data_IF_063223781942
#
_entry.id   IF_063223781942
#
_cell.length_a   1.000
_cell.length_b   1.000
_cell.length_c   1.000
_cell.angle_alpha   90.00
_cell.angle_beta   90.00
_cell.angle_gamma   90.00
#
_symmetry.space_group_name_H-M   'P 1'
#
loop_
_entity.id
_entity.type
_entity.pdbx_description
1 polymer ?
#
# COMPACT_ATOMS: atom_id res chain seq x y z
N UNK A 1 16.24 -3.13 16.39
CA UNK A 1 16.39 -3.54 15.37
C UNK A 1 15.16 -4.24 14.32
N UNK A 2 14.40 -3.86 13.80
CA UNK A 2 12.94 -4.32 12.99
C UNK A 2 13.29 -5.03 11.79
N UNK A 3 13.48 -6.21 12.06
CA UNK A 3 13.71 -7.25 10.72
C UNK A 3 13.42 -6.04 9.24
N UNK A 4 14.23 -6.34 8.44
CA UNK A 4 13.40 -5.34 7.15
C UNK A 4 12.51 -6.17 6.97
N UNK A 5 11.47 -5.42 5.78
CA UNK A 5 10.22 -6.11 5.21
C UNK A 5 10.77 -7.10 4.19
N UNK A 6 11.02 -8.18 4.72
CA UNK A 6 11.02 -9.51 3.55
C UNK A 6 10.50 -9.41 2.33
N UNK A 7 10.43 -8.55 1.35
CA UNK A 7 9.80 -8.42 0.34
C UNK A 7 10.04 -9.60 -0.77
N UNK A 8 10.60 -10.87 -0.38
CA UNK A 8 10.96 -11.83 -1.13
C UNK A 8 9.99 -13.22 -0.01
N UNK A 9 9.61 -12.91 0.96
CA UNK A 9 8.63 -13.73 1.62
C UNK A 9 7.29 -13.18 1.20
N UNK A 10 7.12 -11.78 0.60
CA UNK A 10 5.47 -11.83 0.17
C UNK A 10 5.47 -11.96 -1.55
N UNK A 11 6.68 -12.80 -2.00
CA UNK A 11 6.41 -13.79 -3.24
C UNK A 11 5.13 -14.76 -2.76
N UNK A 12 4.04 -13.99 -2.90
CA UNK A 12 3.20 -15.77 -2.81
C UNK A 12 3.18 -16.64 -4.11
N UNK A 13 3.38 -17.15 -3.96
CA UNK A 13 3.38 -18.43 -5.00
C UNK A 13 1.87 -18.04 -5.77
N UNK A 14 2.00 -18.38 -6.95
CA UNK A 14 0.61 -18.84 -7.93
C UNK A 14 -0.13 -19.83 -6.95
N UNK A 15 -1.45 -19.28 -6.78
CA UNK A 15 -2.07 -20.23 -6.42
C UNK A 15 -2.71 -20.37 -4.95
N UNK A 16 -2.45 -19.18 -4.10
CA UNK A 16 -2.82 -18.91 -2.93
C UNK A 16 -4.39 -17.90 -2.66
N UNK A 17 -5.45 -18.87 -2.40
CA UNK A 17 -6.97 -17.68 -2.29
C UNK A 17 -7.05 -17.07 -2.08
N UNK A 18 -7.32 -15.38 -2.21
CA UNK A 18 -7.44 -14.34 -1.79
C UNK A 18 -8.51 -14.06 -0.78
N UNK A 19 -10.04 -15.40 -1.04
CA UNK A 19 -10.84 -15.08 -0.07
C UNK A 19 -10.00 -16.29 0.84
N UNK A 20 -10.10 -15.22 2.14
CA UNK A 20 -10.28 -15.77 3.63
C UNK A 20 -11.44 -15.54 4.06
N UNK A 21 -12.25 -16.97 4.71
CA UNK A 21 -13.62 -16.87 4.78
C UNK A 21 -13.51 -16.82 6.85
N UNK A 22 -14.41 -15.95 6.82
CA UNK A 22 -14.47 -15.25 8.19
C UNK A 22 -14.97 -16.70 8.93
N UNK A 23 -14.28 -17.32 9.81
CA UNK A 23 -14.66 -18.01 10.96
C UNK A 23 -15.58 -18.00 11.65
N UNK A 24 -17.07 -19.22 11.88
CA UNK A 24 -18.14 -18.55 12.66
C UNK A 24 -17.98 -19.05 14.12
N UNK A 25 -17.40 -18.10 14.97
CA UNK A 25 -17.90 -18.38 16.44
C UNK A 25 -17.73 -16.64 17.06
N UNK A 26 -18.79 -16.83 17.86
CA UNK A 26 -18.28 -15.55 19.06
C UNK A 26 -16.60 -15.35 19.62
N UNK A 27 -15.78 -15.31 18.75
CA UNK A 27 -14.49 -14.92 19.31
C UNK A 27 -14.23 -13.65 20.05
N UNK A 28 -14.76 -13.24 21.04
CA UNK A 28 -14.23 -11.79 22.20
C UNK A 28 -13.41 -11.48 20.94
N UNK A 29 -13.26 -10.32 20.47
CA UNK A 29 -12.13 -9.27 20.10
C UNK A 29 -11.10 -8.91 21.09
N UNK A 30 -10.20 -9.99 21.21
CA UNK A 30 -9.01 -9.09 22.00
C UNK A 30 -8.92 -7.61 21.86
N UNK A 31 -9.06 -7.08 22.85
CA UNK A 31 -8.38 -5.71 22.86
C UNK A 31 -7.17 -5.72 22.47
N UNK A 32 -7.02 -4.44 21.80
CA UNK A 32 -5.77 -4.21 21.54
C UNK A 32 -4.67 -3.97 22.27
N UNK A 33 -3.74 -4.14 22.35
CA UNK A 33 -2.78 -4.23 23.73
C UNK A 33 -1.49 -3.28 22.79
N UNK A 34 -2.26 -1.71 23.33
CA UNK A 34 -1.55 -0.38 22.82
C UNK A 34 -1.41 -0.15 21.24
N UNK A 35 -1.51 0.76 21.40
CA UNK A 35 -0.87 1.44 20.19
C UNK A 35 0.27 1.67 19.74
N UNK A 36 1.02 1.26 18.26
CA UNK A 36 2.13 1.86 18.41
C UNK A 36 2.04 3.18 18.30
N UNK A 37 3.05 3.73 19.04
CA UNK A 37 2.62 5.39 19.16
C UNK A 37 4.40 5.54 18.33
N UNK A 38 4.20 6.98 17.48
CA UNK A 38 5.71 7.47 17.23
C UNK A 38 6.55 7.28 17.95
N UNK A 39 7.43 6.69 17.61
CA UNK A 39 9.26 6.42 18.61
C UNK A 39 10.00 7.31 17.15
N UNK A 40 10.44 8.74 18.17
CA UNK A 40 11.79 9.57 17.06
C UNK A 40 12.70 8.38 16.89
N UNK A 41 13.21 8.93 15.43
CA UNK A 41 14.20 7.82 15.06
C UNK A 41 15.90 7.82 16.36
N UNK A 42 16.72 7.07 16.62
CA UNK A 42 17.79 7.56 17.20
C UNK A 42 18.89 8.34 16.16
N UNK A 43 19.23 9.77 16.83
CA UNK A 43 19.23 10.66 15.42
C UNK A 43 21.16 10.06 15.97
N UNK A 44 22.06 10.57 14.60
CA UNK A 44 23.19 10.20 14.63
C UNK A 44 24.29 11.10 16.03
N UNK A 45 24.88 11.24 16.33
CA UNK A 45 26.16 11.84 17.29
C UNK A 45 26.43 12.65 15.98
N UNK A 46 26.75 14.12 16.64
CA UNK A 46 27.09 15.14 16.14
C UNK A 46 28.39 15.15 14.99
N UNK A 47 29.31 13.90 15.85
CA UNK A 47 30.71 13.65 15.63
C UNK A 47 30.30 12.76 13.79
N UNK A 48 29.26 12.22 13.73
CA UNK A 48 28.76 11.13 12.31
C UNK A 48 28.18 12.78 11.70
N UNK A 49 27.58 13.67 11.80
CA UNK A 49 27.33 14.61 10.70
C UNK A 49 28.29 15.35 10.31
N UNK A 50 30.10 15.33 10.45
CA UNK A 50 30.52 15.79 9.36
C UNK A 50 30.62 14.87 8.21
N UNK A 51 30.41 15.45 7.07
CA UNK A 51 30.20 14.93 5.61
C UNK A 51 29.29 14.62 4.61
N UNK A 52 27.81 14.77 5.89
CA UNK A 52 26.45 14.82 5.81
C UNK A 52 25.71 15.76 4.98
N UNK A 53 26.80 16.34 4.24
CA UNK A 53 25.63 17.58 3.92
C UNK A 53 24.61 17.21 2.78
N UNK A 54 25.15 16.42 1.85
CA UNK A 54 24.06 15.65 0.71
C UNK A 54 22.81 15.46 1.45
N UNK A 55 23.08 14.45 2.43
CA UNK A 55 22.04 13.63 3.00
C UNK A 55 21.26 15.03 3.36
N UNK A 56 21.73 15.26 4.77
CA UNK A 56 20.41 16.44 5.06
C UNK A 56 20.23 17.47 4.09
N UNK A 57 20.34 18.08 3.11
CA UNK A 57 20.00 18.63 2.03
C UNK A 57 18.47 17.34 1.04
N UNK A 58 19.06 16.15 0.91
CA UNK A 58 17.79 15.73 0.43
C UNK A 58 16.67 15.92 1.19
N UNK A 59 17.24 14.94 2.76
CA UNK A 59 16.00 15.37 3.97
C UNK A 59 15.66 16.82 3.96
N UNK A 60 16.14 17.59 3.77
CA UNK A 60 15.32 19.27 3.76
C UNK A 60 14.54 19.20 2.34
N UNK A 61 15.12 19.00 1.27
CA UNK A 61 13.98 18.20 0.16
C UNK A 61 12.58 17.80 0.20
N UNK A 62 12.57 16.93 0.97
CA UNK A 62 11.50 15.66 1.57
C UNK A 62 10.04 16.95 2.03
N UNK A 63 10.65 18.07 2.48
CA UNK A 63 9.98 18.81 3.59
C UNK A 63 9.04 19.80 3.10
N UNK A 64 9.24 20.29 1.64
CA UNK A 64 8.58 21.24 0.76
C UNK A 64 7.33 20.53 0.07
N UNK A 65 7.22 19.19 -0.41
CA UNK A 65 6.00 18.90 -0.95
C UNK A 65 5.29 18.61 -0.10
N UNK A 66 5.32 18.40 1.28
CA UNK A 66 4.46 18.03 1.97
C UNK A 66 3.21 18.98 2.16
N UNK A 67 3.29 20.24 2.14
CA UNK A 67 2.33 21.36 2.60
C UNK A 67 1.22 21.16 1.74
N UNK A 68 0.85 20.68 0.58
CA UNK A 68 0.12 20.59 -0.34
C UNK A 68 0.02 19.37 -1.04
N UNK A 69 -0.13 18.36 -0.65
CA UNK A 69 0.76 16.74 -1.92
C UNK A 69 -0.35 16.37 -2.81
N UNK A 70 -1.26 16.93 -2.72
CA UNK A 70 -2.96 16.91 -3.69
C UNK A 70 -2.19 18.09 -5.29
N UNK A 71 -1.76 18.98 -4.97
CA UNK A 71 -1.24 20.36 -5.62
C UNK A 71 -0.08 20.31 -5.91
N UNK A 72 0.69 19.46 -5.16
CA UNK A 72 2.09 19.57 -5.70
C UNK A 72 2.43 18.67 -6.24
N UNK A 73 3.85 18.92 -7.43
CA UNK A 73 4.21 18.36 -8.76
C UNK A 73 5.08 16.69 -7.88
N UNK A 74 5.34 15.97 -9.13
CA UNK A 74 5.57 14.89 -8.22
C UNK A 74 7.26 15.01 -7.78
N UNK A 75 7.03 14.68 -6.78
CA UNK A 75 8.68 15.51 -6.37
C UNK A 75 9.34 13.47 -5.78
N UNK A 76 10.44 13.62 -6.81
CA UNK A 76 10.94 12.34 -6.58
C UNK A 76 12.68 13.08 -6.40
N UNK A 77 13.44 12.03 -5.34
CA UNK A 77 14.51 12.68 -4.93
C UNK A 77 15.62 11.09 -5.27
N UNK A 78 16.72 11.23 -5.84
CA UNK A 78 17.38 10.42 -6.25
C UNK A 78 18.39 9.50 -5.51
N UNK A 79 18.47 8.66 -4.73
CA UNK A 79 19.34 8.64 -3.31
C UNK A 79 20.81 7.81 -4.34
N UNK A 80 20.81 7.51 -5.34
CA UNK A 80 22.36 7.19 -6.26
C UNK A 80 23.75 7.68 -6.14
N UNK A 81 23.33 9.37 -5.82
CA UNK A 81 24.52 10.34 -6.08
C UNK A 81 24.97 10.44 -4.47
N UNK A 82 24.38 9.83 -3.78
CA UNK A 82 24.94 9.50 -1.84
C UNK A 82 26.17 8.69 -2.24
N UNK A 83 27.24 9.09 -0.78
CA UNK A 83 27.87 8.14 -0.35
C UNK A 83 27.21 7.34 0.90
N UNK A 84 28.44 6.52 0.84
CA UNK A 84 27.46 5.96 2.50
C UNK A 84 27.38 6.17 3.26
N UNK A 85 28.01 7.68 3.52
CA UNK A 85 28.20 8.04 5.16
C UNK A 85 26.32 8.94 5.17
N UNK A 86 26.25 9.63 3.84
CA UNK A 86 24.92 10.34 3.47
C UNK A 86 23.77 9.50 3.42
N UNK A 87 23.96 8.25 2.99
CA UNK A 87 23.23 7.46 2.88
C UNK A 87 22.74 6.44 4.08
N UNK A 88 23.77 6.36 4.90
CA UNK A 88 23.41 6.08 6.57
C UNK A 88 22.61 7.14 7.26
N UNK A 89 22.77 8.24 7.06
CA UNK A 89 22.02 9.34 7.56
C UNK A 89 20.69 8.95 7.03
N UNK A 90 20.50 9.37 6.06
CA UNK A 90 19.06 9.35 5.42
C UNK A 90 18.14 8.07 5.80
N UNK A 91 18.88 6.41 6.03
CA UNK A 91 18.22 5.43 6.22
C UNK A 91 17.82 5.96 7.51
N UNK A 92 18.67 6.05 8.76
CA UNK A 92 18.80 6.12 10.00
C UNK A 92 17.24 7.42 10.26
N UNK A 93 17.57 8.84 9.64
CA UNK A 93 16.44 9.33 9.87
C UNK A 93 15.13 8.60 9.54
N UNK A 94 14.81 8.24 8.32
CA UNK A 94 13.48 7.88 7.60
C UNK A 94 12.97 6.62 8.16
N UNK A 95 14.21 5.25 8.36
CA UNK A 95 13.06 4.16 8.40
C UNK A 95 12.52 3.92 7.63
N UNK A 96 11.86 2.48 8.10
CA UNK A 96 10.61 2.08 7.81
C UNK A 96 9.63 1.95 8.45
N UNK A 97 8.49 2.35 8.09
CA UNK A 97 7.03 2.52 8.35
C UNK A 97 6.09 1.00 8.00
N UNK A 98 4.80 1.26 7.90
CA UNK A 98 4.28 0.15 8.16
C UNK A 98 3.89 -0.63 6.91
N UNK A 99 3.75 0.99 5.49
CA UNK A 99 2.82 0.63 4.80
C UNK A 99 3.88 -0.10 3.10
N UNK A 100 3.64 -1.08 2.83
CA UNK A 100 4.64 -1.16 1.60
C UNK A 100 3.61 -1.86 0.68
N UNK A 101 4.20 -1.28 -0.76
CA UNK A 101 3.57 -1.52 -1.92
C UNK A 101 4.40 -2.32 -3.06
N UNK A 102 3.95 -3.76 -3.72
CA UNK A 102 4.38 -3.99 -4.76
C UNK A 102 3.73 -4.17 -6.46
N UNK A 103 4.50 -4.05 -6.73
CA UNK A 103 4.13 -4.22 -8.11
C UNK A 103 4.59 -5.47 -8.60
N UNK A 104 3.63 -6.27 -9.06
CA UNK A 104 3.75 -8.07 -9.49
C UNK A 104 4.56 -8.02 -10.92
N UNK A 105 5.73 -8.64 -10.23
CA UNK A 105 7.05 -9.23 -11.39
C UNK A 105 7.91 -9.42 -10.97
N UNK A 106 9.08 -9.97 -11.54
CA UNK A 106 10.43 -9.99 -12.06
C UNK A 106 11.16 -8.36 -11.61
N UNK A 107 10.67 -7.41 -12.56
CA UNK A 107 11.09 -6.38 -12.52
C UNK A 107 9.77 -5.30 -12.33
N UNK A 108 9.24 -5.60 -11.56
CA UNK A 108 8.25 -5.01 -10.42
C UNK A 108 8.80 -3.87 -9.94
N UNK A 109 8.10 -2.80 -9.63
CA UNK A 109 8.70 -1.47 -8.52
C UNK A 109 8.46 -1.74 -7.35
N UNK A 110 9.12 -1.43 -5.98
CA UNK A 110 8.60 -1.62 -5.03
C UNK A 110 9.10 -0.62 -4.08
N UNK A 111 7.71 -0.03 -3.46
CA UNK A 111 7.90 1.23 -2.08
C UNK A 111 7.77 0.55 -0.73
N UNK A 112 8.37 1.41 0.15
CA UNK A 112 8.43 0.81 1.25
C UNK A 112 7.86 2.56 1.89
N UNK A 113 6.99 2.73 2.49
CA UNK A 113 6.72 3.77 3.49
C UNK A 113 7.51 3.93 4.32
N UNK A 114 8.06 5.36 4.71
CA UNK A 114 9.05 5.17 5.61
C UNK A 114 7.90 5.50 7.51
N UNK A 115 9.16 5.59 8.48
CA UNK A 115 7.89 6.27 9.32
C UNK A 115 7.69 7.85 9.21
N UNK A 116 7.59 8.79 8.68
CA UNK A 116 7.29 9.83 8.08
C UNK A 116 6.12 9.37 7.22
N UNK A 117 4.83 9.90 7.12
CA UNK A 117 3.57 9.44 6.82
C UNK A 117 3.70 10.08 5.06
N UNK A 118 3.41 9.59 4.11
CA UNK A 118 3.77 9.84 2.45
C UNK A 118 4.88 10.39 1.96
N UNK A 119 6.17 10.22 3.15
CA UNK A 119 7.33 9.70 2.63
C UNK A 119 7.62 8.32 1.76
N UNK A 120 7.94 8.45 1.10
CA UNK A 120 8.14 6.44 0.18
C UNK A 120 9.59 6.11 -0.17
N UNK A 121 10.38 5.04 0.32
CA UNK A 121 11.53 4.66 -0.57
C UNK A 121 11.15 3.97 -1.64
N UNK A 122 11.49 4.25 -3.02
CA UNK A 122 11.07 3.22 -3.94
C UNK A 122 12.26 2.45 -4.74
N UNK A 123 12.10 1.34 -4.58
CA UNK A 123 13.07 0.51 -5.54
C UNK A 123 12.33 0.14 -7.43
N UNK A 124 12.74 0.99 -8.13
CA UNK A 124 12.56 1.15 -9.31
C UNK A 124 13.59 0.23 -10.22
N UNK A 125 12.81 -0.52 -11.19
CA UNK A 125 13.64 -1.10 -12.10
C UNK A 125 14.44 -0.44 -13.14
N UNK A 126 15.93 -0.42 -13.25
CA UNK A 126 17.05 0.28 -13.73
C UNK A 126 17.29 -0.24 -15.05
N UNK A 127 17.38 -1.45 -14.95
CA UNK A 127 18.05 -2.66 -15.73
C UNK A 127 17.79 -3.97 -15.58
N UNK A 128 18.00 -5.16 -16.46
CA UNK A 128 17.72 -6.11 -16.24
C UNK A 128 18.24 -6.62 -14.50
N UNK A 129 19.34 -6.24 -13.97
CA UNK A 129 19.98 -6.44 -12.91
C UNK A 129 19.77 -5.10 -11.59
N UNK A 130 19.93 -3.85 -11.93
CA UNK A 130 20.05 -2.97 -11.37
C UNK A 130 18.52 -2.56 -10.99
N UNK A 131 18.87 -1.86 -9.96
CA UNK A 131 17.28 -0.97 -9.07
C UNK A 131 18.06 0.31 -9.03
N UNK A 132 17.16 1.29 -9.26
CA UNK A 132 17.53 2.67 -8.84
C UNK A 132 16.47 2.89 -7.22
N UNK A 133 17.23 3.49 -6.54
CA UNK A 133 16.81 3.55 -5.05
C UNK A 133 16.27 5.43 -5.12
N UNK A 134 15.10 5.77 -4.75
CA UNK A 134 14.73 6.58 -4.81
C UNK A 134 13.57 7.09 -3.50
N UNK A 135 13.32 8.45 -3.45
CA UNK A 135 12.20 9.10 -2.52
C UNK A 135 11.48 9.83 -3.02
N UNK A 136 10.12 9.32 -2.93
CA UNK A 136 8.83 10.03 -3.31
C UNK A 136 8.13 10.54 -2.46
N UNK A 137 7.71 11.90 -2.33
CA UNK A 137 6.79 12.29 -1.13
C UNK A 137 5.21 12.40 -2.10
N UNK A 138 4.74 11.43 -1.61
CA UNK A 138 3.37 11.69 -2.22
C UNK A 138 2.21 10.64 -0.90
N UNK A 139 1.33 10.96 -1.35
CA UNK A 139 -0.26 10.34 -0.42
C UNK A 139 -0.02 8.78 -0.67
N UNK A 140 0.24 8.28 -1.74
CA UNK A 140 0.54 6.93 -2.91
C UNK A 140 1.80 6.53 -3.54
N UNK A 141 2.30 6.47 -3.67
CA UNK A 141 3.56 6.48 -5.09
C UNK A 141 3.01 6.32 -5.90
N UNK A 142 3.31 7.29 -7.45
CA UNK A 142 2.67 7.31 -8.18
C UNK A 142 2.63 5.86 -9.37
N UNK A 143 3.49 4.92 -9.25
CA UNK A 143 3.50 4.24 -9.95
C UNK A 143 2.11 3.40 -9.13
N UNK A 144 1.55 3.13 -8.35
CA UNK A 144 0.29 2.54 -8.15
C UNK A 144 -0.97 3.11 -9.00
N UNK A 145 -1.36 4.22 -9.21
CA UNK A 145 -2.38 4.52 -10.38
C UNK A 145 -1.94 4.43 -12.00
N UNK A 146 -0.46 4.26 -12.23
CA UNK A 146 0.18 4.15 -13.71
C UNK A 146 0.03 2.51 -13.63
N UNK A 147 0.19 1.48 -12.68
CA UNK A 147 0.25 0.54 -13.18
C UNK A 147 -0.85 -0.48 -12.83
N UNK A 148 -1.96 -0.29 -11.27
CA UNK A 148 -2.30 -1.24 -11.19
C UNK A 148 -3.55 -1.90 -11.83
N UNK A 149 -4.00 -0.84 -12.96
CA UNK A 149 -4.76 -1.48 -14.09
C UNK A 149 -4.68 -1.78 -15.40
N UNK A 150 -3.07 -1.23 -15.46
CA UNK A 150 -2.32 -1.72 -16.83
C UNK A 150 -3.02 -3.08 -17.68
N UNK A 151 -3.18 -3.39 -18.54
CA UNK A 151 -3.99 -4.89 -19.78
C UNK A 151 -5.09 -4.81 -18.46
N UNK A 152 -5.90 -4.12 -17.71
CA UNK A 152 -6.89 -5.22 -16.75
C UNK A 152 -8.23 -5.09 -18.18
N UNK A 153 -9.31 -6.04 -17.93
CA UNK A 153 -10.62 -5.81 -18.54
C UNK A 153 -11.87 -4.58 -17.80
N UNK A 154 -12.32 -4.36 -18.48
CA UNK A 154 -13.78 -3.60 -18.43
C UNK A 154 -15.25 -4.96 -17.47
N UNK A 155 -15.02 -6.02 -18.66
CA UNK A 155 -15.99 -6.47 -18.15
C UNK A 155 -15.99 -7.98 -18.35
N UNK A 156 -16.07 -8.51 -17.64
CA UNK A 156 -16.68 -10.22 -17.21
C UNK A 156 -17.75 -10.90 -18.31
N UNK A 157 -16.96 -11.54 -18.52
CA UNK A 157 -17.48 -12.86 -19.69
C UNK A 157 -18.33 -13.24 -19.05
N UNK A 158 -19.87 -13.47 -19.35
CA UNK A 158 -20.81 -14.44 -18.64
C UNK A 158 -20.49 -16.03 -18.91
N UNK A 159 -20.86 -16.54 -17.48
CA UNK A 159 -20.24 -18.31 -17.55
C UNK A 159 -21.50 -18.88 -18.04
N UNK A 160 -21.28 -19.90 -18.83
CA UNK A 160 -22.77 -20.35 -19.70
C UNK A 160 -23.11 -21.29 -18.33
N UNK A 161 -22.68 -22.03 -17.24
CA UNK A 161 -22.87 -23.01 -16.14
C UNK A 161 -21.96 -22.83 -15.07
N UNK A 162 -22.77 -21.90 -13.66
CA UNK A 162 -22.40 -22.02 -12.65
C UNK A 162 -22.13 -23.06 -11.74
N UNK A 163 -20.91 -22.94 -11.15
CA UNK A 163 -20.66 -23.98 -9.84
C UNK A 163 -21.89 -24.29 -9.07
N UNK A 164 -21.75 -25.58 -8.71
CA UNK A 164 -22.72 -25.91 -7.31
C UNK A 164 -22.95 -25.33 -6.24
N UNK A 165 -23.58 -24.70 -5.58
CA UNK A 165 -23.27 -24.01 -4.13
C UNK A 165 -23.38 -22.29 -4.64
N UNK A 166 -22.65 -21.70 -5.49
CA UNK A 166 -22.50 -20.13 -6.16
C UNK A 166 -24.19 -19.78 -6.16
N UNK A 167 -24.23 -18.71 -5.43
CA UNK A 167 -25.47 -18.07 -4.86
C UNK A 167 -25.40 -16.44 -5.22
N UNK A 168 -24.71 -16.03 -4.32
CA UNK A 168 -24.63 -14.16 -4.42
C UNK A 168 -23.52 -13.99 -5.38
N UNK A 169 -22.31 -14.92 -5.71
CA UNK A 169 -21.45 -13.80 -6.29
C UNK A 169 -21.50 -13.63 -7.68
N UNK A 170 -22.21 -14.11 -8.73
CA UNK A 170 -22.94 -13.55 -9.92
C UNK A 170 -23.46 -12.27 -9.88
N UNK A 171 -24.30 -11.93 -8.56
CA UNK A 171 -25.18 -10.26 -8.92
C UNK A 171 -24.03 -9.31 -8.37
N UNK A 172 -22.98 -9.62 -7.64
CA UNK A 172 -21.99 -9.07 -7.00
C UNK A 172 -21.00 -8.90 -8.22
N UNK A 173 -20.83 -9.78 -9.20
CA UNK A 173 -19.88 -9.57 -10.59
C UNK A 173 -20.80 -8.89 -11.30
N UNK A 174 -22.03 -8.59 -11.80
CA UNK A 174 -23.15 -7.88 -12.56
C UNK A 174 -23.16 -6.37 -11.68
N UNK A 175 -22.87 -5.86 -10.57
CA UNK A 175 -23.12 -4.49 -10.18
C UNK A 175 -21.64 -3.97 -9.85
N UNK A 176 -20.37 -4.81 -9.59
CA UNK A 176 -19.29 -4.37 -10.52
C UNK A 176 -19.36 -3.88 -11.92
N UNK A 177 -19.30 -4.38 -12.57
CA UNK A 177 -19.48 -4.41 -13.77
C UNK A 177 -20.04 -2.98 -14.57
N UNK A 178 -21.87 -2.82 -13.78
CA UNK A 178 -22.35 -1.40 -13.69
C UNK A 178 -21.37 -0.12 -13.91
N UNK A 179 -21.08 -0.60 -12.31
CA UNK A 179 -19.98 0.62 -11.27
C UNK A 179 -18.74 0.59 -12.17
N UNK A 180 -18.21 -0.50 -12.64
CA UNK A 180 -16.80 0.41 -13.74
C UNK A 180 -16.73 0.87 -14.67
N UNK A 181 -18.44 0.62 -15.17
CA UNK A 181 -18.71 1.29 -16.49
C UNK A 181 -19.10 2.79 -16.31
N UNK A 182 -19.70 2.84 -15.18
CA UNK A 182 -20.23 4.50 -14.45
C UNK A 182 -19.10 5.15 -14.28
N UNK A 183 -18.56 4.40 -13.55
CA UNK A 183 -17.07 5.41 -13.10
C UNK A 183 -15.79 6.24 -13.90
N UNK A 184 -15.49 7.06 -13.82
CA UNK A 184 -15.09 8.71 -13.64
C UNK A 184 -13.81 8.72 -12.68
N UNK A 185 -12.71 9.25 -13.10
CA UNK A 185 -11.78 9.79 -12.11
C UNK A 185 -12.53 11.14 -11.39
N UNK A 186 -12.00 10.78 -10.04
CA UNK A 186 -12.60 11.84 -9.07
C UNK A 186 -13.86 11.68 -7.91
N UNK A 187 -14.86 9.83 -8.67
CA UNK A 187 -15.96 9.24 -8.60
C UNK A 187 -15.86 9.01 -6.97
N UNK A 188 -16.91 9.27 -5.63
CA UNK A 188 -16.46 8.50 -4.76
C UNK A 188 -16.24 6.95 -5.15
N UNK A 189 -15.18 5.98 -3.81
CA UNK A 189 -15.15 4.60 -3.93
C UNK A 189 -16.82 4.06 -3.81
N UNK A 190 -17.18 3.54 -4.80
CA UNK A 190 -18.30 1.98 -4.44
C UNK A 190 -17.59 0.77 -4.24
N UNK A 191 -17.83 0.67 -2.71
CA UNK A 191 -18.03 -0.17 -1.85
C UNK A 191 -18.90 -1.08 -1.63
N UNK A 192 -18.48 -2.40 -1.76
CA UNK A 192 -19.37 -3.75 -1.92
C UNK A 192 -18.68 -4.69 -0.51
N UNK A 193 -19.35 -4.40 0.78
CA UNK A 193 -18.68 -4.83 1.91
C UNK A 193 -19.56 -6.66 1.93
N UNK A 194 -18.60 -8.01 1.48
CA UNK A 194 -18.68 -9.30 1.49
C UNK A 194 -18.90 -9.26 2.78
N UNK A 195 -18.23 -9.12 3.70
CA UNK A 195 -18.08 -10.00 5.33
C UNK A 195 -19.61 -9.72 5.79
N UNK A 196 -20.69 -8.86 4.94
CA UNK A 196 -22.08 -8.52 5.51
C UNK A 196 -23.42 -9.33 4.99
N UNK A 197 -22.45 -9.88 4.17
CA UNK A 197 -23.38 -10.84 2.60
C UNK A 197 -23.48 -12.31 2.88
N UNK A 198 -24.21 -12.94 3.15
CA UNK A 198 -24.25 -14.31 3.24
C UNK A 198 -23.40 -15.07 2.24
N UNK A 199 -21.93 -15.52 2.21
CA UNK A 199 -21.48 -15.60 0.90
C UNK A 199 -21.34 -17.14 0.95
N UNK A 200 -21.24 -18.01 0.25
CA UNK A 200 -20.62 -19.43 0.26
C UNK A 200 -19.38 -19.46 -0.10
N UNK A 201 -18.67 -20.53 0.19
CA UNK A 201 -17.08 -20.66 -0.22
C UNK A 201 -17.37 -21.08 -1.27
N UNK A 202 -18.13 -21.30 -2.24
CA UNK A 202 -18.24 -21.67 -3.75
C UNK A 202 -18.27 -19.89 -4.41
N UNK A 203 -19.13 -19.13 -3.58
CA UNK A 203 -18.78 -17.81 -4.10
C UNK A 203 -17.73 -17.03 -4.00
N UNK A 204 -16.97 -16.89 -2.64
CA UNK A 204 -15.81 -16.71 -2.45
C UNK A 204 -15.14 -17.26 -3.74
N UNK A 205 -14.69 -18.28 -4.13
CA UNK A 205 -14.12 -19.01 -5.44
C UNK A 205 -14.27 -18.39 -6.43
N UNK A 206 -15.69 -18.58 -6.63
CA UNK A 206 -16.16 -17.75 -7.92
C UNK A 206 -15.57 -16.36 -7.95
N UNK A 207 -15.65 -15.37 -7.13
CA UNK A 207 -15.17 -13.89 -7.21
C UNK A 207 -13.58 -14.05 -7.73
N UNK A 208 -12.68 -15.19 -6.60
CA UNK A 208 -11.48 -14.90 -6.53
C UNK A 208 -10.65 -15.18 -8.24
N UNK A 209 -12.00 -16.45 -9.05
CA UNK A 209 -11.49 -16.83 -10.07
C UNK A 209 -11.93 -15.44 -10.90
N UNK A 210 -12.95 -14.87 -10.85
CA UNK A 210 -13.98 -14.02 -12.24
C UNK A 210 -13.12 -12.41 -11.81
N UNK A 211 -12.51 -12.03 -10.83
CA UNK A 211 -12.21 -10.97 -10.80
C UNK A 211 -10.48 -10.75 -11.68
N UNK A 212 -10.09 -12.31 -10.83
CA UNK A 212 -8.55 -12.30 -11.22
C UNK A 212 -7.50 -11.14 -10.55
N UNK A 213 -6.50 -10.97 -11.09
CA UNK A 213 -5.12 -10.31 -10.12
C UNK A 213 -4.86 -9.21 -11.01
N UNK A 214 -4.96 -7.92 -10.57
CA UNK A 214 -4.25 -6.90 -11.37
C UNK A 214 -2.45 -6.76 -11.07
N UNK A 215 -1.73 -5.74 -11.07
CA UNK A 215 -0.26 -5.70 -10.91
C UNK A 215 -0.04 -5.17 -9.42
N UNK A 216 -0.79 -4.59 -8.66
CA UNK A 216 -0.77 -4.07 -7.63
C UNK A 216 -1.02 -5.02 -6.41
N UNK A 217 -0.24 -4.80 -5.17
CA UNK A 217 -0.63 -5.32 -3.90
C UNK A 217 0.44 -4.36 -3.07
N UNK A 218 -0.85 -4.05 -1.90
CA UNK A 218 -0.29 -3.04 -0.65
C UNK A 218 -0.84 -3.25 0.38
N UNK A 219 0.62 -3.75 0.90
CA UNK A 219 0.16 -4.14 2.83
C UNK A 219 0.95 -3.21 3.63
N UNK A 220 -0.11 -3.29 4.56
CA UNK A 220 -0.13 -2.18 5.78
C UNK A 220 -0.10 -3.53 7.03
N UNK A 221 0.62 -2.91 7.64
CA UNK A 221 1.15 -3.87 8.45
C UNK A 221 1.70 -3.04 10.50
N UNK A 222 0.37 -3.30 10.90
CA UNK A 222 0.63 -2.93 12.29
C UNK A 222 -1.11 -3.24 12.98
N UNK A 223 -1.14 -1.67 14.00
CA UNK A 223 -3.00 -1.89 14.10
C UNK A 223 -3.76 -1.58 13.12
N UNK A 224 -4.84 -2.19 12.44
CA UNK A 224 -5.64 -2.71 11.75
C UNK A 224 -4.75 -3.10 10.04
N UNK A 225 -3.84 -3.74 10.25
CA UNK A 225 -3.90 -4.59 9.51
C UNK A 225 -4.22 -4.43 8.12
N UNK A 226 -3.82 -4.40 7.25
CA UNK A 226 -4.36 -4.18 5.99
C UNK A 226 -3.68 -4.79 4.66
N UNK A 227 -4.74 -5.74 3.85
CA UNK A 227 -3.90 -6.40 2.36
C UNK A 227 -5.08 -5.91 1.76
N UNK A 228 -4.40 -5.02 0.63
CA UNK A 228 -4.94 -4.44 -1.08
C UNK A 228 -4.48 -4.82 -2.19
N UNK A 229 -5.50 -5.20 -2.68
CA UNK A 229 -4.68 -6.12 -4.30
C UNK A 229 -5.87 -5.37 -5.01
N UNK A 230 -4.96 -4.70 -6.60
CA UNK A 230 -6.08 -4.59 -7.68
C UNK A 230 -6.24 -5.82 -8.18
N UNK A 231 -7.64 -6.02 -8.94
CA UNK A 231 -7.97 -7.02 -9.36
C UNK A 231 -7.58 -7.07 -11.00
N UNK A 232 -7.87 -8.19 -11.66
CA UNK A 232 -7.68 -8.21 -13.37
C UNK A 232 -9.00 -7.29 -13.88
N UNK A 233 -9.65 -6.78 -12.82
CA UNK A 233 -11.07 -5.80 -13.30
C UNK A 233 -10.85 -4.28 -13.25
N UNK A 234 -10.95 -3.48 -14.32
CA UNK A 234 -10.14 -1.96 -14.06
C UNK A 234 -10.85 -0.82 -13.08
N UNK A 235 -10.51 -0.42 -12.22
CA UNK A 235 -10.57 0.38 -10.65
C UNK A 235 -11.41 -0.53 -9.77
N UNK A 236 -10.79 -2.11 -9.67
CA UNK A 236 -12.00 -2.81 -8.57
C UNK A 236 -10.50 -3.18 -7.85
N UNK A 237 -10.41 -3.11 -6.45
CA UNK A 237 -9.63 -3.16 -5.57
C UNK A 237 -10.57 -4.45 -4.77
N UNK A 238 -9.89 -5.25 -3.98
CA UNK A 238 -10.04 -6.08 -2.77
C UNK A 238 -9.10 -5.37 -1.81
N UNK A 239 -9.78 -5.14 -0.89
CA UNK A 239 -9.49 -4.79 0.29
C UNK A 239 -9.78 -5.48 1.73
N UNK A 240 -8.78 -5.64 2.20
CA UNK A 240 -9.45 -6.81 3.55
C UNK A 240 -8.36 -6.23 4.62
N UNK A 241 -9.18 -6.54 5.55
CA UNK A 241 -8.60 -6.06 7.31
C UNK A 241 -8.64 -7.08 7.66
N UNK A 242 -7.28 -6.97 9.14
CA UNK A 242 -7.16 -8.15 10.02
C UNK A 242 -7.06 -7.56 11.46
N UNK A 243 -7.52 -8.36 12.36
CA UNK A 243 -6.72 -8.55 13.34
C UNK A 243 -5.65 -8.34 13.67
N UNK A 244 -5.38 -8.12 14.92
CA UNK A 244 -3.77 -8.42 16.11
C UNK A 244 -3.52 -9.96 16.06
N UNK A 245 -4.72 -11.12 15.46
CA UNK A 245 -4.42 -12.15 15.35
C UNK A 245 -4.39 -13.19 13.93
N UNK A 246 -4.03 -11.81 13.01
CA UNK A 246 -4.48 -12.36 11.66
C UNK A 246 -5.33 -12.70 11.31
N UNK A 247 -6.53 -12.67 11.82
CA UNK A 247 -8.20 -13.03 11.63
C UNK A 247 -8.99 -12.17 10.68
N UNK A 248 -9.46 -12.17 9.40
CA UNK A 248 -9.85 -11.50 8.74
C UNK A 248 -11.23 -10.86 9.97
N UNK A 249 -11.39 -9.52 9.18
CA UNK A 249 -12.36 -9.17 10.09
C UNK A 249 -13.12 -8.09 9.10
N UNK A 250 -13.28 -7.68 8.12
CA UNK A 250 -13.69 -7.17 6.87
C UNK A 250 -12.80 -7.18 5.70
N UNK A 251 -13.58 -7.92 4.93
CA UNK A 251 -13.76 -8.04 3.22
C UNK A 251 -14.12 -7.20 2.56
N UNK A 252 -13.85 -5.92 1.18
CA UNK A 252 -14.80 -5.09 0.83
C UNK A 252 -14.17 -5.24 -0.76
N UNK A 253 -14.98 -5.10 -1.80
CA UNK A 253 -14.56 -5.35 -3.35
C UNK A 253 -15.05 -3.38 -3.09
N UNK A 254 -13.97 -2.52 -3.39
CA UNK A 254 -13.90 -1.67 -3.93
C UNK A 254 -13.66 -0.82 -5.37
N UNK A 255 -14.62 -0.02 -6.13
CA UNK A 255 -14.34 0.21 -7.13
C UNK A 255 -14.54 2.05 -6.90
N UNK A 256 -12.72 2.10 -7.07
CA UNK A 256 -12.53 3.12 -7.11
C UNK A 256 -10.89 3.49 -7.65
N UNK A 257 -10.32 5.00 -8.06
CA UNK A 257 -8.67 5.03 -8.46
C UNK A 257 -8.17 4.35 -7.21
N UNK A 258 -7.50 4.72 -5.82
CA UNK A 258 -7.27 3.86 -4.90
C UNK A 258 -8.17 3.51 -4.00
N UNK A 259 -7.85 2.55 -3.09
CA UNK A 259 -9.01 2.78 -1.98
C UNK A 259 -8.33 3.81 -0.65
N UNK A 260 -8.95 4.47 0.11
CA UNK A 260 -8.72 5.36 1.37
C UNK A 260 -8.04 4.92 2.34
N UNK A 261 -7.89 3.46 2.71
CA UNK A 261 -6.98 2.81 3.35
C UNK A 261 -5.38 3.01 2.88
N UNK A 262 -5.56 3.30 1.55
CA UNK A 262 -3.91 2.96 1.03
C UNK A 262 -3.21 4.40 1.30
N UNK A 263 -4.07 5.68 0.98
CA UNK A 263 -3.58 6.93 1.21
C UNK A 263 -3.30 7.09 2.76
N UNK A 264 -2.11 8.04 2.78
CA UNK A 264 -1.84 9.08 3.55
C UNK A 264 -2.72 9.93 3.60
N UNK A 265 -3.60 10.31 5.05
CA UNK A 265 -4.17 11.60 4.86
C UNK A 265 -3.24 13.00 5.13
N UNK A 266 -3.99 13.91 4.55
CA UNK A 266 -3.05 15.11 4.82
C UNK A 266 -2.82 15.28 6.12
N UNK A 267 -3.38 15.30 7.46
CA UNK A 267 -3.10 15.21 8.38
C UNK A 267 -1.96 14.55 9.05
N UNK A 268 -1.85 13.22 8.69
CA UNK A 268 -0.56 12.75 8.96
C UNK A 268 0.20 12.63 8.11
N UNK A 269 0.76 13.45 6.61
CA UNK A 269 1.32 13.92 6.43
C UNK A 269 1.98 15.15 6.72
N UNK A 270 0.86 16.51 7.21
CA UNK A 270 1.39 17.53 7.92
C UNK A 270 2.14 17.19 8.98
N UNK A 271 1.94 16.22 10.15
CA UNK A 271 2.60 15.68 11.30
C UNK A 271 3.75 15.30 10.98
N UNK A 272 4.05 14.87 9.80
CA UNK A 272 5.00 14.03 9.03
C UNK A 272 6.20 14.98 8.78
N UNK A 273 6.17 15.68 8.44
CA UNK A 273 6.27 17.52 7.91
C UNK A 273 7.20 17.93 9.04
N UNK A 274 6.47 18.17 10.23
CA UNK A 274 6.54 18.84 11.50
C UNK A 274 7.61 18.17 12.29
N UNK A 275 7.93 16.92 12.28
CA UNK A 275 8.57 15.93 12.45
C UNK A 275 9.83 15.80 11.95
N UNK A 276 9.84 15.85 10.87
CA UNK A 276 10.94 15.81 9.91
C UNK A 276 11.79 17.39 10.09
N UNK A 277 10.90 18.32 10.21
CA UNK A 277 11.65 20.07 10.95
C UNK A 277 12.00 19.51 12.10
N UNK A 278 11.80 19.23 12.88
CA UNK A 278 12.20 18.69 14.43
C UNK A 278 13.57 17.99 14.30
N UNK A 279 13.47 16.91 13.64
CA UNK A 279 14.68 16.18 13.21
C UNK A 279 15.36 16.84 12.75
N UNK A 280 15.51 17.80 11.55
CA UNK A 280 16.36 18.59 11.07
C UNK A 280 17.37 19.65 11.94
N UNK A 281 16.17 20.08 12.53
CA UNK A 281 16.66 21.41 13.65
C UNK A 281 17.48 20.63 14.58
N UNK A 282 17.42 19.37 15.55
CA UNK A 282 18.12 18.10 16.13
C UNK A 282 19.55 18.14 15.45
N UNK A 283 19.55 18.18 14.21
CA UNK A 283 20.96 17.35 13.58
C UNK A 283 21.58 19.34 12.81
N UNK A 284 21.17 20.18 13.52
CA UNK A 284 22.02 21.44 12.77
C UNK A 284 21.78 21.72 11.26
#
# INVERSE_FOLDING_TARGET
>A
MTTPIDLTETRRMPGTTFSVVVDDGPDYLSMPKGMATYQAPLLPEPELLEGCTAGLELLRNCKGPCRDIASAGRTVLDLGPLDLVNRRLVDQTLGEGEVSVIEQGLQGTRAQETRLAGVWRLEVPASATARDELIEVAEIPRFVRESAFIGTIETIAPVAHLADGVMNAPALIAEIEAKVAEWRPGDSAHIINLTLLPMTEQDHAYLDERLGRGHVTILSRGYGSCRIVASGIRQVWWVQHFNSDDRLILSTLEVTDVPIAALAAQEDIDDSRDRLAEILEALG
#
